data_IF_440565531764
#
_entry.id   IF_440565531764
#
_cell.length_a   1.000
_cell.length_b   1.000
_cell.length_c   1.000
_cell.angle_alpha   90.00
_cell.angle_beta   90.00
_cell.angle_gamma   90.00
#
_symmetry.space_group_name_H-M   'P 1'
#
loop_
_entity.id
_entity.type
_entity.pdbx_description
1 polymer ?
#
# COMPACT_ATOMS: atom_id res chain seq x y z
N UNK A 1 -10.59 17.65 -20.92
CA UNK A 1 -11.59 17.34 -21.70
C UNK A 1 -13.38 17.58 -20.78
N UNK A 2 -14.10 18.54 -21.94
CA UNK A 2 -14.92 19.58 -20.99
C UNK A 2 -16.12 18.17 -20.54
N UNK A 3 -16.26 16.97 -22.25
CA UNK A 3 -17.59 16.05 -21.85
C UNK A 3 -17.28 15.17 -20.43
N UNK A 4 -15.97 14.83 -20.61
CA UNK A 4 -15.55 13.84 -19.13
C UNK A 4 -15.20 14.15 -18.06
N UNK A 5 -15.41 15.90 -17.99
CA UNK A 5 -14.49 16.77 -16.87
C UNK A 5 -13.22 16.39 -16.78
N UNK A 6 -12.30 15.27 -17.81
CA UNK A 6 -11.20 15.28 -17.50
C UNK A 6 -10.70 13.57 -16.53
N UNK A 7 -11.87 12.79 -16.51
CA UNK A 7 -11.75 11.49 -15.92
C UNK A 7 -11.48 10.49 -17.11
N UNK A 8 -11.55 10.77 -18.37
CA UNK A 8 -11.71 9.83 -19.21
C UNK A 8 -13.09 8.85 -19.21
N UNK A 9 -13.55 9.16 -18.70
CA UNK A 9 -14.82 7.89 -18.10
C UNK A 9 -15.98 8.57 -18.00
N UNK A 10 -16.98 8.45 -18.54
CA UNK A 10 -18.27 8.99 -18.13
C UNK A 10 -19.31 7.87 -17.07
N UNK A 11 -19.81 8.24 -16.20
CA UNK A 11 -20.23 6.88 -15.10
C UNK A 11 -22.06 7.23 -15.74
N UNK A 12 -22.01 6.06 -16.20
CA UNK A 12 -23.54 5.44 -17.23
C UNK A 12 -24.44 5.03 -15.76
N UNK A 13 -25.35 5.83 -15.37
CA UNK A 13 -26.17 5.37 -13.73
C UNK A 13 -27.26 4.17 -14.36
N UNK A 14 -27.54 2.87 -14.02
CA UNK A 14 -28.21 1.81 -14.51
C UNK A 14 -29.70 1.50 -13.49
N UNK A 15 -30.40 1.53 -14.12
CA UNK A 15 -31.18 1.41 -13.16
C UNK A 15 -31.45 -0.10 -12.26
N UNK A 16 -31.18 -0.93 -12.54
CA UNK A 16 -31.25 -2.23 -12.15
C UNK A 16 -29.98 -3.50 -12.11
N UNK A 17 -28.90 -2.30 -12.33
CA UNK A 17 -27.26 -3.40 -12.51
C UNK A 17 -26.68 -1.53 -11.54
N UNK A 18 -25.29 -2.39 -11.29
CA UNK A 18 -24.29 -1.52 -10.64
C UNK A 18 -23.73 -0.75 -11.80
N UNK A 19 -23.59 0.70 -11.07
CA UNK A 19 -23.09 1.89 -12.44
C UNK A 19 -22.11 1.37 -12.87
N UNK A 20 -21.93 2.09 -14.40
CA UNK A 20 -21.11 1.06 -15.56
C UNK A 20 -20.29 2.71 -15.93
N UNK A 21 -18.91 2.66 -16.13
CA UNK A 21 -17.83 3.70 -16.66
C UNK A 21 -17.64 3.34 -17.64
N UNK A 22 -17.94 4.40 -19.20
CA UNK A 22 -18.10 4.35 -19.71
C UNK A 22 -16.99 5.12 -20.74
N UNK A 23 -16.04 4.22 -21.13
CA UNK A 23 -14.87 5.49 -22.11
C UNK A 23 -16.14 6.62 -22.94
N UNK A 24 -14.97 8.09 -22.68
CA UNK A 24 -15.41 9.07 -23.60
C UNK A 24 -15.41 9.28 -24.77
N UNK A 25 -16.09 8.92 -25.91
CA UNK A 25 -16.33 9.03 -26.93
C UNK A 25 -15.49 10.69 -27.46
N UNK A 26 -15.20 11.73 -26.42
CA UNK A 26 -14.56 13.04 -27.10
C UNK A 26 -13.28 12.63 -27.05
N UNK A 27 -12.55 12.12 -25.79
CA UNK A 27 -11.67 12.50 -25.76
C UNK A 27 -10.82 10.55 -25.66
N UNK A 28 -11.68 9.84 -26.23
CA UNK A 28 -11.40 8.48 -26.31
C UNK A 28 -10.35 8.12 -25.39
N UNK A 29 -11.07 8.32 -23.70
CA UNK A 29 -10.00 7.89 -22.44
C UNK A 29 -9.15 8.52 -22.43
N UNK A 30 -8.45 9.83 -23.23
CA UNK A 30 -6.95 10.46 -22.94
C UNK A 30 -7.11 11.81 -21.96
N UNK A 31 -8.69 11.91 -21.43
CA UNK A 31 -8.47 13.29 -20.73
C UNK A 31 -8.32 14.32 -21.09
N UNK A 32 -7.53 14.77 -21.74
CA UNK A 32 -7.14 15.98 -22.64
C UNK A 32 -8.20 16.30 -23.50
N UNK A 33 -8.02 17.73 -24.19
CA UNK A 33 -8.29 18.28 -25.46
C UNK A 33 -7.45 18.11 -26.38
N UNK A 34 -8.25 17.80 -27.73
CA UNK A 34 -6.80 17.66 -28.76
C UNK A 34 -5.55 18.97 -29.04
N UNK A 35 -5.82 20.14 -28.37
CA UNK A 35 -4.73 20.88 -28.45
C UNK A 35 -3.78 20.84 -27.42
N UNK A 36 -4.02 20.06 -26.10
CA UNK A 36 -3.38 19.63 -25.32
C UNK A 36 -2.37 18.97 -25.44
N UNK A 37 -3.16 17.93 -26.41
CA UNK A 37 -2.07 16.41 -26.77
C UNK A 37 -0.99 16.92 -27.95
N UNK A 38 -1.21 18.36 -28.42
CA UNK A 38 0.20 18.67 -29.53
C UNK A 38 0.94 19.09 -28.90
N UNK A 39 1.33 19.06 -27.29
CA UNK A 39 2.25 19.00 -26.78
C UNK A 39 3.03 18.13 -26.32
N UNK A 40 4.66 17.71 -26.86
CA UNK A 40 5.40 16.58 -26.71
C UNK A 40 6.37 16.91 -25.66
N UNK A 41 6.77 15.90 -24.94
CA UNK A 41 8.23 15.99 -24.28
C UNK A 41 8.52 14.60 -24.44
N UNK A 42 9.83 14.90 -25.26
CA UNK A 42 10.59 13.43 -25.60
C UNK A 42 9.67 12.75 -26.48
N UNK A 43 9.01 13.28 -27.66
CA UNK A 43 7.79 12.08 -28.58
C UNK A 43 6.35 12.11 -27.31
N UNK A 44 6.57 12.32 -26.00
CA UNK A 44 4.95 11.79 -25.14
C UNK A 44 4.42 12.84 -25.11
N UNK A 45 3.18 12.65 -25.44
CA UNK A 45 2.12 13.67 -24.81
C UNK A 45 1.30 13.13 -23.62
N UNK A 46 1.10 14.23 -22.93
CA UNK A 46 0.81 13.75 -20.95
C UNK A 46 -0.47 12.59 -21.15
N UNK A 47 -1.28 12.29 -22.07
CA UNK A 47 -1.90 11.16 -22.18
C UNK A 47 -1.13 9.78 -22.29
N UNK A 48 -0.20 9.69 -22.93
CA UNK A 48 1.15 8.49 -23.11
C UNK A 48 2.24 8.30 -21.46
N UNK A 49 2.45 9.92 -21.24
CA UNK A 49 2.93 9.53 -19.99
C UNK A 49 1.83 8.66 -18.80
N UNK A 50 0.57 9.31 -18.64
CA UNK A 50 -0.15 8.86 -17.81
C UNK A 50 -0.38 7.16 -18.13
N UNK A 51 -0.41 6.56 -19.23
CA UNK A 51 -0.05 5.33 -19.40
C UNK A 51 1.05 4.07 -18.84
N UNK A 52 2.07 5.36 -18.48
CA UNK A 52 3.90 4.51 -18.48
C UNK A 52 3.27 4.04 -16.82
N UNK A 53 3.68 2.85 -16.76
CA UNK A 53 4.03 2.19 -15.78
C UNK A 53 5.27 3.26 -14.89
N UNK A 54 5.07 2.57 -13.41
CA UNK A 54 5.89 3.43 -12.50
C UNK A 54 7.31 3.12 -13.02
N UNK A 55 7.71 1.78 -13.29
CA UNK A 55 8.72 1.52 -13.90
C UNK A 55 9.12 2.62 -15.12
N UNK A 56 8.43 2.67 -15.75
CA UNK A 56 9.10 3.13 -16.93
C UNK A 56 8.58 4.61 -16.71
N UNK A 57 7.92 5.05 -15.87
CA UNK A 57 8.20 6.29 -15.64
C UNK A 57 9.51 6.96 -15.15
N UNK A 58 9.88 5.94 -14.36
CA UNK A 58 11.07 6.05 -13.41
C UNK A 58 12.20 5.94 -14.61
N UNK A 59 12.86 5.49 -15.29
CA UNK A 59 13.73 5.57 -16.48
C UNK A 59 13.07 6.84 -17.53
N UNK A 60 11.95 7.15 -18.14
CA UNK A 60 11.46 8.46 -18.83
C UNK A 60 11.86 9.68 -17.92
N UNK A 61 11.65 9.73 -16.64
CA UNK A 61 12.01 11.17 -15.60
C UNK A 61 12.91 10.92 -15.22
N UNK A 62 14.39 10.18 -15.36
CA UNK A 62 15.61 9.61 -14.85
C UNK A 62 16.45 11.48 -14.35
N UNK A 63 16.45 11.99 -15.47
CA UNK A 63 16.88 13.96 -15.27
C UNK A 63 16.31 14.63 -14.20
N UNK A 64 14.99 14.07 -13.92
CA UNK A 64 14.45 15.18 -13.01
C UNK A 64 13.92 14.61 -11.25
N UNK A 65 15.81 14.57 -10.10
CA UNK A 65 15.42 14.37 -9.31
C UNK A 65 14.30 14.29 -7.88
N UNK A 66 13.42 15.37 -8.33
CA UNK A 66 12.37 15.29 -7.15
C UNK A 66 11.12 14.70 -7.65
N UNK A 67 11.00 13.89 -9.06
CA UNK A 67 9.99 12.85 -9.59
C UNK A 67 10.56 12.07 -9.51
N UNK A 68 12.03 11.41 -9.73
CA UNK A 68 12.10 10.06 -9.66
C UNK A 68 12.45 9.43 -8.02
N UNK A 69 12.84 10.49 -7.16
CA UNK A 69 12.35 9.57 -6.05
C UNK A 69 10.68 9.92 -5.36
N UNK A 70 9.77 10.55 -6.04
CA UNK A 70 8.80 9.99 -5.86
C UNK A 70 8.42 8.63 -6.73
N UNK A 71 8.59 8.32 -7.74
CA UNK A 71 8.62 7.30 -8.43
C UNK A 71 9.40 6.04 -7.89
N UNK A 72 10.53 6.12 -7.76
CA UNK A 72 11.38 5.19 -6.82
C UNK A 72 10.09 4.92 -5.77
N UNK A 73 10.00 5.77 -4.93
CA UNK A 73 9.33 5.15 -3.43
C UNK A 73 8.34 4.11 -3.49
N UNK A 74 6.95 4.75 -4.55
CA UNK A 74 6.13 4.22 -5.58
C UNK A 74 6.99 2.33 -5.33
N UNK A 75 7.90 2.45 -6.53
CA UNK A 75 8.71 1.04 -6.95
C UNK A 75 9.03 0.34 -5.63
N UNK A 76 9.43 1.41 -4.87
CA UNK A 76 9.97 0.37 -3.47
C UNK A 76 8.94 -0.69 -3.12
N UNK A 77 7.72 0.08 -3.28
CA UNK A 77 6.10 -0.62 -2.34
C UNK A 77 6.09 -1.80 -2.84
N UNK A 78 6.59 -1.97 -4.11
CA UNK A 78 6.43 -3.25 -5.14
C UNK A 78 4.97 -3.21 -5.88
N UNK A 79 4.87 -1.26 -6.79
CA UNK A 79 4.00 -1.07 -7.56
C UNK A 79 4.51 -0.46 -8.17
N UNK A 80 5.57 -1.01 -8.76
CA UNK A 80 6.27 -0.55 -10.09
C UNK A 80 5.63 -0.55 -11.50
N UNK A 81 4.54 -1.87 -11.51
CA UNK A 81 3.74 -2.33 -12.52
C UNK A 81 2.64 -1.42 -12.50
N UNK A 82 1.74 -0.42 -11.86
CA UNK A 82 0.98 0.31 -11.93
C UNK A 82 1.04 1.24 -12.58
N UNK A 83 0.13 1.75 -13.61
CA UNK A 83 0.03 3.26 -14.61
C UNK A 83 -0.01 3.86 -13.61
N UNK A 84 0.64 5.46 -13.86
CA UNK A 84 0.64 6.52 -13.44
C UNK A 84 -0.92 7.42 -13.32
N UNK A 85 -1.90 7.01 -14.74
CA UNK A 85 -2.98 6.93 -14.99
C UNK A 85 -4.26 6.10 -14.15
N UNK A 86 -3.83 5.17 -13.60
CA UNK A 86 -4.46 4.34 -13.01
C UNK A 86 -6.09 4.74 -12.37
N UNK A 87 -7.20 4.04 -12.75
CA UNK A 87 -7.97 4.51 -11.42
C UNK A 87 -7.51 4.67 -10.35
N UNK A 88 -8.11 4.82 -9.09
CA UNK A 88 -7.96 5.07 -8.12
C UNK A 88 -9.14 3.98 -7.60
N UNK A 89 -10.38 3.93 -8.58
CA UNK A 89 -11.76 2.53 -8.32
C UNK A 89 -11.24 1.71 -8.79
N UNK A 90 -9.96 1.09 -9.26
CA UNK A 90 -9.38 -0.37 -10.15
C UNK A 90 -8.66 -0.93 -9.42
N UNK A 91 -7.28 -0.37 -8.28
CA UNK A 91 -7.18 -0.51 -7.35
C UNK A 91 -8.03 -1.51 -6.48
N UNK A 92 -6.93 -2.76 -6.36
CA UNK A 92 -6.93 -3.88 -5.12
C UNK A 92 -6.97 -2.82 -3.39
N UNK A 93 -7.53 -3.34 -2.48
CA UNK A 93 -7.40 -2.86 -1.23
C UNK A 93 -5.65 -2.63 -0.70
N UNK A 94 -4.73 -3.93 -1.35
CA UNK A 94 -3.50 -4.10 -0.85
C UNK A 94 -2.58 -3.33 -1.76
N UNK A 95 -3.02 -2.72 -3.20
CA UNK A 95 -2.11 -1.40 -3.74
C UNK A 95 -2.37 -0.48 -3.14
N UNK A 96 -4.07 -0.16 -3.33
CA UNK A 96 -4.88 1.08 -2.61
C UNK A 96 -3.71 1.50 -1.17
N UNK A 97 -3.18 0.63 -0.33
CA UNK A 97 -3.01 0.20 1.34
C UNK A 97 -1.25 0.53 0.75
N UNK A 98 -0.60 0.06 0.13
CA UNK A 98 0.85 0.03 -0.22
C UNK A 98 0.85 2.17 -1.47
N UNK A 99 0.25 2.18 -1.86
CA UNK A 99 -0.08 3.75 -1.99
C UNK A 99 -0.12 4.44 -0.99
N UNK A 100 -0.70 4.18 -0.35
CA UNK A 100 -0.68 5.22 1.23
C UNK A 100 0.55 5.38 2.00
N UNK A 101 1.09 3.88 1.99
CA UNK A 101 2.28 3.81 2.91
C UNK A 101 3.55 4.35 2.10
N UNK A 102 3.57 4.26 0.78
CA UNK A 102 4.67 5.55 -0.53
C UNK A 102 4.65 6.76 -0.17
N UNK A 103 3.38 7.18 -0.06
CA UNK A 103 3.47 8.83 0.43
C UNK A 103 3.98 9.39 1.95
N UNK A 104 4.04 8.57 3.08
CA UNK A 104 4.56 8.58 4.19
C UNK A 104 5.96 8.15 3.52
N UNK A 105 6.85 7.24 3.12
CA UNK A 105 7.82 6.96 3.20
C UNK A 105 8.77 7.86 2.64
N UNK A 106 7.67 9.01 1.50
CA UNK A 106 8.23 10.11 0.44
C UNK A 106 8.47 11.44 1.40
N UNK A 107 8.08 11.14 2.88
CA UNK A 107 7.70 12.67 3.59
C UNK A 107 9.27 12.33 4.34
N UNK A 108 10.24 13.45 4.43
CA UNK A 108 11.14 13.70 5.18
C UNK A 108 11.07 13.27 6.68
N UNK A 109 11.72 11.36 6.73
CA UNK A 109 11.67 11.48 8.05
C UNK A 109 12.08 12.47 9.53
N UNK A 110 11.28 12.79 10.20
CA UNK A 110 11.47 13.54 11.64
C UNK A 110 12.85 12.62 12.30
N UNK A 111 12.30 11.26 12.65
CA UNK A 111 12.65 10.25 13.32
C UNK A 111 12.09 9.88 14.22
N UNK A 112 10.56 10.44 14.70
CA UNK A 112 9.99 10.79 16.02
C UNK A 112 8.77 10.39 15.65
N UNK A 113 8.47 9.67 14.24
CA UNK A 113 7.01 9.63 14.27
C UNK A 113 6.75 8.36 14.45
N UNK A 114 4.87 7.89 15.44
CA UNK A 114 4.40 7.25 15.67
C UNK A 114 3.25 6.85 14.49
N UNK A 115 3.93 5.52 13.98
CA UNK A 115 2.86 5.22 12.37
C UNK A 115 1.84 4.01 13.54
N UNK A 116 0.33 3.92 13.45
CA UNK A 116 -0.43 3.18 14.03
C UNK A 116 -1.11 2.33 12.47
N UNK A 117 -1.07 1.25 12.35
CA UNK A 117 -1.74 0.16 11.20
C UNK A 117 -2.29 -0.64 11.58
N UNK A 118 -3.98 -1.16 11.53
CA UNK A 118 -5.21 -1.86 11.81
C UNK A 118 -4.79 -2.87 10.55
N UNK A 119 -4.73 -4.14 10.95
CA UNK A 119 -4.74 -5.18 10.42
C UNK A 119 -4.37 -4.81 8.62
N UNK A 120 -3.38 -4.78 8.53
CA UNK A 120 -2.51 -3.81 6.89
C UNK A 120 -2.02 -5.69 6.51
N UNK A 121 -2.54 -6.13 6.85
CA UNK A 121 -2.07 -7.15 5.59
C UNK A 121 -3.86 -7.69 5.30
N UNK A 122 -4.86 -7.22 5.66
CA UNK A 122 -6.29 -7.77 5.26
C UNK A 122 -5.96 -7.94 3.96
N UNK A 123 -6.21 -9.05 3.48
CA UNK A 123 -6.53 -8.83 1.67
C UNK A 123 -5.25 -9.09 1.08
N UNK A 124 -4.20 -9.20 1.82
CA UNK A 124 -2.91 -9.07 0.70
C UNK A 124 -2.20 -10.70 0.51
N UNK A 125 -1.87 -10.97 -0.42
CA UNK A 125 -1.12 -12.36 -1.12
C UNK A 125 0.20 -12.27 0.28
N UNK A 126 0.74 -13.65 0.67
CA UNK A 126 1.53 -13.71 0.93
C UNK A 126 2.74 -13.25 0.77
N UNK A 127 3.00 -13.28 -0.33
CA UNK A 127 4.01 -12.81 -1.59
C UNK A 127 4.28 -10.93 -1.04
N UNK A 128 2.96 -10.58 -1.04
CA UNK A 128 2.93 -8.90 -0.52
C UNK A 128 3.43 -9.05 0.63
N UNK A 129 3.23 -9.43 1.75
CA UNK A 129 3.47 -9.48 3.26
C UNK A 129 4.41 -9.25 3.00
N UNK A 130 5.71 -9.54 2.28
CA UNK A 130 6.89 -9.68 2.24
C UNK A 130 7.19 -8.28 2.62
N UNK A 131 6.86 -7.33 1.20
CA UNK A 131 7.11 -6.16 0.52
C UNK A 131 6.47 -4.68 1.49
N UNK A 132 5.49 -5.73 2.42
CA UNK A 132 4.69 -4.69 3.18
C UNK A 132 6.17 -4.59 4.80
N UNK A 133 6.96 -5.82 5.12
CA UNK A 133 7.37 -5.57 6.06
C UNK A 133 8.60 -5.14 5.50
N UNK A 134 8.93 -5.07 4.94
CA UNK A 134 10.38 -4.33 4.31
C UNK A 134 10.43 -2.85 4.27
N UNK A 135 9.12 -2.80 4.39
CA UNK A 135 8.69 -1.00 3.80
C UNK A 135 8.22 -0.44 5.49
N UNK A 136 7.57 -1.45 6.16
CA UNK A 136 7.56 -0.93 7.68
C UNK A 136 9.21 -1.00 8.25
N UNK A 137 9.66 -2.12 7.96
CA UNK A 137 11.50 -1.66 8.57
C UNK A 137 12.02 -0.74 7.85
N UNK A 138 11.75 -0.15 6.66
CA UNK A 138 12.48 1.05 6.34
C UNK A 138 12.12 2.25 7.02
N UNK A 139 10.74 2.19 7.38
CA UNK A 139 10.29 3.12 8.55
C UNK A 139 10.93 3.40 9.93
N UNK A 140 11.55 2.15 10.61
CA UNK A 140 11.34 1.86 11.86
C UNK A 140 13.28 2.35 11.75
N UNK A 141 13.81 1.99 10.53
CA UNK A 141 15.49 2.42 10.54
C UNK A 141 15.59 3.71 10.33
N UNK A 142 14.51 4.59 9.85
CA UNK A 142 14.89 5.89 9.88
C UNK A 142 14.22 6.60 11.18
N UNK A 143 14.44 5.94 12.67
CA UNK A 143 14.37 5.88 13.71
C UNK A 143 12.82 6.06 14.01
N UNK A 144 11.71 5.72 13.41
CA UNK A 144 10.49 6.25 13.40
C UNK A 144 9.72 4.72 14.60
N UNK A 145 8.47 4.82 14.98
CA UNK A 145 7.83 3.65 15.64
C UNK A 145 6.63 2.80 14.64
N UNK A 146 6.39 2.29 14.95
CA UNK A 146 4.86 1.55 13.85
C UNK A 146 4.51 0.11 15.03
N UNK A 147 3.73 0.74 15.17
CA UNK A 147 2.49 -0.06 16.13
C UNK A 147 1.33 -0.96 15.33
N UNK A 148 1.55 -1.80 15.38
CA UNK A 148 0.42 -3.02 13.86
C UNK A 148 -0.18 -3.88 14.93
N UNK A 149 -1.84 -3.80 14.63
CA UNK A 149 -2.73 -4.77 15.23
C UNK A 149 -2.91 -5.57 14.11
N UNK A 150 -2.29 -6.80 14.39
CA UNK A 150 -2.36 -8.03 13.20
C UNK A 150 -2.73 -9.82 13.94
N UNK A 151 -3.09 -10.23 13.10
CA UNK A 151 -2.85 -11.65 13.36
C UNK A 151 -2.47 -12.87 12.44
N UNK A 152 -1.69 -11.79 11.63
CA UNK A 152 -0.91 -12.91 10.56
C UNK A 152 0.31 -13.22 10.83
N UNK A 153 0.59 -14.51 10.90
CA UNK A 153 2.18 -15.01 11.98
C UNK A 153 3.33 -14.64 11.00
N UNK A 154 2.97 -14.03 10.09
CA UNK A 154 4.44 -13.51 9.06
C UNK A 154 4.94 -12.50 9.65
N UNK A 155 3.69 -11.46 9.79
CA UNK A 155 4.39 -10.22 10.57
C UNK A 155 4.71 -10.62 12.13
N UNK A 156 3.77 -11.06 12.72
CA UNK A 156 3.85 -11.30 14.51
C UNK A 156 5.37 -11.98 14.80
N UNK A 157 5.86 -12.92 13.66
CA UNK A 157 7.64 -13.44 13.78
C UNK A 157 8.51 -12.23 14.10
N UNK A 158 8.21 -11.15 13.03
CA UNK A 158 9.10 -10.25 12.74
C UNK A 158 9.00 -9.48 13.41
N UNK A 159 8.48 -8.79 14.30
CA UNK A 159 8.15 -7.62 15.17
C UNK A 159 9.25 -7.93 16.28
N UNK A 160 9.64 -6.74 16.68
CA UNK A 160 10.63 -6.47 17.73
C UNK A 160 9.91 -6.52 19.08
N UNK A 161 8.94 -5.92 19.43
CA UNK A 161 8.31 -6.41 20.83
C UNK A 161 6.50 -6.90 20.29
N UNK A 162 5.81 -7.23 20.96
CA UNK A 162 4.36 -7.89 20.98
C UNK A 162 3.76 -7.72 22.34
N UNK A 163 2.39 -6.93 22.44
CA UNK A 163 1.38 -6.96 23.53
C UNK A 163 0.30 -7.79 23.39
N UNK A 164 0.34 -9.14 23.75
CA UNK A 164 -0.41 -9.68 23.50
C UNK A 164 -1.90 -9.88 24.25
N UNK A 165 -3.50 -9.10 23.75
CA UNK A 165 -4.03 -8.92 24.75
C UNK A 165 -5.14 -10.05 24.41
N UNK A 166 -5.98 -10.31 25.49
CA UNK A 166 -7.49 -11.72 26.05
C UNK A 166 -6.88 -11.89 27.40
N UNK A 167 -7.53 -12.82 27.86
CA UNK A 167 -7.12 -14.22 26.80
C UNK A 167 -8.30 -14.46 26.02
N UNK A 168 -9.65 -14.46 26.38
CA UNK A 168 -10.78 -14.56 25.40
C UNK A 168 -11.24 -12.97 24.63
N UNK A 169 -12.17 -12.97 23.82
CA UNK A 169 -12.91 -11.75 23.57
C UNK A 169 -13.98 -11.43 24.55
N UNK A 170 -14.05 -10.05 24.15
CA UNK A 170 -15.56 -9.44 24.65
C UNK A 170 -15.48 -9.31 26.11
N UNK A 171 -16.66 -9.60 26.81
CA UNK A 171 -16.52 -9.29 28.21
C UNK A 171 -15.37 -9.97 29.23
N UNK A 172 -14.10 -10.89 28.22
CA UNK A 172 -13.94 -11.84 28.96
C UNK A 172 -12.37 -11.66 29.09
N UNK A 173 -11.94 -10.74 27.88
CA UNK A 173 -10.81 -10.00 27.49
C UNK A 173 -10.60 -9.03 27.87
N UNK A 174 -9.59 -7.80 27.33
CA UNK A 174 -9.33 -6.35 27.45
C UNK A 174 -7.56 -6.88 28.26
N UNK A 175 -7.84 -7.09 28.88
CA UNK A 175 -6.31 -7.96 29.83
C UNK A 175 -4.52 -7.78 28.99
N UNK A 176 -4.03 -7.43 29.49
CA UNK A 176 -2.21 -8.15 28.60
C UNK A 176 -2.51 -9.23 29.29
N UNK A 177 -2.25 -10.11 28.45
CA UNK A 177 -1.77 -11.72 28.78
C UNK A 177 -0.04 -11.98 29.09
N UNK A 178 0.32 -11.25 27.76
CA UNK A 178 1.77 -11.24 27.76
C UNK A 178 2.76 -10.14 26.83
N UNK A 179 3.62 -9.91 27.28
CA UNK A 179 4.48 -8.55 26.61
C UNK A 179 5.95 -9.17 26.29
N UNK A 180 6.76 -8.72 25.37
CA UNK A 180 7.76 -9.05 25.23
C UNK A 180 8.22 -9.25 23.91
N UNK A 181 9.53 -10.13 23.18
CA UNK A 181 9.98 -10.24 22.00
C UNK A 181 9.32 -11.58 21.88
N UNK A 182 9.12 -11.72 20.62
CA UNK A 182 8.79 -13.26 20.33
C UNK A 182 9.03 -14.14 20.55
N UNK A 183 10.65 -14.68 20.80
CA UNK A 183 11.36 -15.75 22.03
C UNK A 183 10.54 -15.73 23.30
N UNK A 184 10.41 -14.55 24.20
CA UNK A 184 9.94 -14.61 25.05
C UNK A 184 8.78 -15.30 25.06
N UNK A 185 8.04 -14.79 24.62
CA UNK A 185 6.27 -14.70 24.36
C UNK A 185 6.07 -16.52 24.21
N UNK A 186 6.97 -16.60 23.42
CA UNK A 186 6.92 -18.36 22.82
C UNK A 186 7.52 -19.55 23.86
N UNK A 187 7.81 -19.09 25.24
CA UNK A 187 8.28 -19.56 26.73
C UNK A 187 7.05 -19.23 27.45
N UNK A 188 5.95 -18.31 27.58
CA UNK A 188 4.40 -18.35 28.31
C UNK A 188 3.71 -18.79 27.36
N UNK A 189 3.40 -20.56 27.56
CA UNK A 189 2.44 -20.94 26.70
C UNK A 189 0.74 -20.69 27.11
N UNK A 190 0.54 -19.76 28.10
CA UNK A 190 -0.72 -19.00 28.31
C UNK A 190 -1.50 -18.31 27.49
N UNK A 191 -1.10 -17.90 26.37
CA UNK A 191 -0.97 -16.89 25.63
C UNK A 191 -1.42 -17.89 23.92
N UNK A 192 -2.86 -17.31 23.45
CA UNK A 192 -2.64 -17.99 22.04
C UNK A 192 -1.84 -17.84 21.31
N UNK A 193 -1.59 -16.85 20.92
CA UNK A 193 -0.32 -16.07 19.70
C UNK A 193 0.58 -16.91 20.39
N UNK A 194 1.30 -16.95 21.65
CA UNK A 194 2.59 -18.11 21.69
C UNK A 194 2.27 -18.86 21.18
N UNK A 195 1.08 -19.95 21.70
CA UNK A 195 1.18 -21.21 21.31
C UNK A 195 1.16 -21.28 19.39
N UNK A 196 0.38 -20.36 19.09
CA UNK A 196 0.33 -20.54 17.58
C UNK A 196 1.86 -20.32 17.33
N UNK A 197 2.56 -19.02 17.18
CA UNK A 197 3.54 -18.59 17.00
C UNK A 197 5.07 -19.70 17.27
N UNK A 198 4.34 -20.25 18.55
CA UNK A 198 5.32 -21.76 18.32
C UNK A 198 5.63 -22.51 17.53
N UNK A 199 4.17 -23.32 17.16
CA UNK A 199 3.92 -23.88 16.06
C UNK A 199 4.67 -23.42 14.63
N UNK A 200 4.69 -22.39 14.72
CA UNK A 200 4.92 -21.31 13.42
C UNK A 200 6.13 -21.53 13.02
N UNK A 201 7.13 -20.80 14.04
CA UNK A 201 8.49 -21.11 14.02
C UNK A 201 8.92 -22.59 13.81
N UNK A 202 8.41 -23.61 14.11
CA UNK A 202 8.97 -25.05 14.62
C UNK A 202 8.01 -26.14 13.65
N UNK A 203 7.55 -25.18 12.57
CA UNK A 203 7.22 -25.90 11.47
C UNK A 203 8.33 -26.12 10.12
N UNK A 204 8.93 -27.05 9.65
CA UNK A 204 9.78 -28.10 9.02
C UNK A 204 9.11 -27.71 7.71
#
# INVERSE_FOLDING_TARGET
CKKCKGTGYILKEMYFLPDVYIKCDLCNGKRYNAETLEIKYREKTISNVLEMTFNQALEFFDSFPKLKRTLQTVVDVGLGYLELGQSSTTLSGGESQRLKIARELRKTSTGNTLYILDEPTTGLHMYDIKFLLDVLQKLVDKGNTAVIIEHNMDIIKSVDYIIDLGLEGGEKGGDIVVTGTPEEIIKKNHSFTAQFLNKYLNKK
#
